data_IF_530681607356
#
_entry.id   IF_530681607356
#
_cell.length_a   1.000
_cell.length_b   1.000
_cell.length_c   1.000
_cell.angle_alpha   90.00
_cell.angle_beta   90.00
_cell.angle_gamma   90.00
#
_symmetry.space_group_name_H-M   'P 1'
#
loop_
_entity.id
_entity.type
_entity.pdbx_description
1 polymer ?
#
# COMPACT_ATOMS: atom_id res chain seq x y z
N UNK A 1 32.86 -5.88 20.16
CA UNK A 1 31.32 -5.16 20.80
C UNK A 1 30.79 -5.02 19.04
N UNK A 2 29.86 -6.45 19.19
CA UNK A 2 28.81 -6.31 18.26
C UNK A 2 27.47 -5.98 18.85
N UNK A 3 27.01 -5.09 18.68
CA UNK A 3 25.50 -4.96 19.50
C UNK A 3 24.22 -5.52 18.47
N UNK A 4 24.29 -6.74 18.67
CA UNK A 4 23.44 -7.57 17.88
C UNK A 4 22.08 -6.79 18.91
N UNK A 5 21.13 -5.19 17.97
CA UNK A 5 20.02 -4.54 18.56
C UNK A 5 18.91 -4.80 18.07
N UNK A 6 18.64 -6.41 18.53
CA UNK A 6 17.39 -6.44 17.99
C UNK A 6 16.02 -5.65 18.60
N UNK A 7 16.04 -4.38 17.56
CA UNK A 7 15.24 -3.38 18.01
C UNK A 7 13.83 -4.17 17.47
N UNK A 8 13.03 -4.10 18.46
CA UNK A 8 11.49 -4.96 18.11
C UNK A 8 10.75 -3.98 16.77
N UNK A 9 10.67 -4.35 15.73
CA UNK A 9 10.41 -2.99 14.62
C UNK A 9 9.11 -2.15 15.07
N UNK A 10 9.29 -1.66 15.59
CA UNK A 10 8.22 -0.24 16.67
C UNK A 10 6.93 -0.33 15.11
N UNK A 11 5.61 -1.15 15.53
CA UNK A 11 4.64 -1.15 14.96
C UNK A 11 4.43 0.68 14.44
N UNK A 12 4.21 0.83 13.27
CA UNK A 12 3.58 2.05 12.80
C UNK A 12 2.24 2.78 13.42
N UNK A 13 1.11 1.67 13.90
CA UNK A 13 -0.23 2.68 14.22
C UNK A 13 -1.01 2.37 12.74
N UNK A 14 -0.37 2.40 11.93
CA UNK A 14 -1.05 2.79 10.54
C UNK A 14 -2.39 1.65 10.31
N UNK A 15 -3.80 2.38 10.56
CA UNK A 15 -4.72 1.55 9.80
C UNK A 15 -5.26 0.93 8.65
N UNK A 16 -5.48 0.00 8.25
CA UNK A 16 -6.06 -0.56 6.89
C UNK A 16 -7.41 0.75 6.64
N UNK A 17 -8.34 0.41 7.23
CA UNK A 17 -9.89 0.85 7.13
C UNK A 17 -9.35 2.21 6.63
N UNK A 18 -8.65 3.16 7.90
CA UNK A 18 -8.84 4.52 8.15
C UNK A 18 -7.94 5.58 7.16
N UNK A 19 -6.81 4.71 7.06
CA UNK A 19 -5.34 5.44 6.47
C UNK A 19 -5.24 5.29 4.79
N UNK A 20 -4.97 3.73 5.10
CA UNK A 20 -4.65 3.24 3.79
C UNK A 20 -5.54 2.77 2.25
N UNK A 21 -6.92 2.23 3.06
CA UNK A 21 -8.01 1.78 1.82
C UNK A 21 -8.37 3.57 1.41
N UNK A 22 -8.42 4.18 1.98
CA UNK A 22 -8.94 5.23 1.35
C UNK A 22 -8.36 6.13 0.71
N UNK A 23 -6.66 5.49 0.24
CA UNK A 23 -5.91 6.14 -0.64
C UNK A 23 -5.58 4.98 -1.51
N UNK A 24 -5.94 3.73 -1.36
CA UNK A 24 -5.71 3.00 -2.47
C UNK A 24 -7.56 2.87 -3.26
N UNK A 25 -8.24 2.93 -2.71
CA UNK A 25 -9.34 3.20 -3.51
C UNK A 25 -9.80 4.74 -3.97
N UNK A 26 -9.20 5.55 -3.75
CA UNK A 26 -9.08 7.18 -4.89
C UNK A 26 -8.18 6.89 -5.54
N UNK A 27 -7.14 6.28 -5.26
CA UNK A 27 -5.66 6.79 -6.24
C UNK A 27 -5.55 5.32 -7.22
N UNK A 28 -6.07 4.24 -6.81
CA UNK A 28 -5.85 3.29 -7.52
C UNK A 28 -6.95 2.49 -7.86
N UNK A 29 -7.79 2.65 -7.07
CA UNK A 29 -9.27 1.57 -8.07
C UNK A 29 -9.81 2.91 -8.68
N UNK A 30 -9.18 3.40 -9.64
CA UNK A 30 -10.55 4.00 -10.94
C UNK A 30 -10.32 3.06 -11.83
N UNK A 31 -11.43 3.74 -12.69
CA UNK A 31 -12.44 2.89 -13.66
C UNK A 31 -11.29 2.82 -14.76
N UNK A 32 -11.08 1.61 -15.54
CA UNK A 32 -10.07 1.51 -16.36
C UNK A 32 -8.39 0.91 -16.00
N UNK A 33 -8.04 1.05 -14.71
CA UNK A 33 -6.87 0.85 -14.24
C UNK A 33 -7.16 -0.31 -12.98
N UNK A 34 -7.68 -0.50 -11.72
CA UNK A 34 -7.13 -1.69 -10.80
C UNK A 34 -8.65 -1.68 -9.89
N UNK A 35 -9.73 -1.87 -10.82
CA UNK A 35 -10.82 -1.94 -10.34
C UNK A 35 -11.09 -3.38 -11.22
N UNK A 36 -12.56 -4.32 -11.30
CA UNK A 36 -12.86 -5.52 -11.14
C UNK A 36 -13.14 -5.86 -12.70
N UNK A 37 -13.31 -4.82 -13.31
CA UNK A 37 -14.33 -4.60 -15.15
C UNK A 37 -13.07 -4.44 -15.84
N UNK A 38 -11.95 -3.94 -15.69
CA UNK A 38 -10.56 -3.68 -16.91
C UNK A 38 -10.04 -4.61 -17.26
N UNK A 39 -10.39 -5.96 -16.70
CA UNK A 39 -9.03 -6.94 -17.16
C UNK A 39 -7.46 -6.81 -16.54
N UNK A 40 -7.29 -5.67 -15.54
CA UNK A 40 -6.22 -5.65 -14.99
C UNK A 40 -6.22 -6.26 -13.53
N UNK A 41 -5.44 -6.56 -12.80
CA UNK A 41 -5.36 -6.76 -11.11
C UNK A 41 -5.94 -5.91 -11.06
N UNK A 42 -7.59 -6.12 -9.78
CA UNK A 42 -8.46 -5.84 -9.16
C UNK A 42 -7.42 -5.16 -7.62
N UNK A 43 -8.00 -4.09 -7.17
CA UNK A 43 -7.04 -3.84 -6.12
C UNK A 43 -8.64 -3.32 -4.97
N UNK A 44 -9.85 -3.48 -5.67
CA UNK A 44 -11.47 -3.48 -4.99
C UNK A 44 -11.24 -4.00 -3.21
N UNK A 45 -10.87 -4.95 -3.11
CA UNK A 45 -10.98 -6.11 -1.52
C UNK A 45 -9.79 -5.63 -1.02
N UNK A 46 -10.21 -5.46 0.12
CA UNK A 46 -8.64 -5.91 1.34
C UNK A 46 -7.64 -7.33 0.92
N UNK A 47 -8.51 -8.35 0.30
CA UNK A 47 -8.06 -9.84 0.14
C UNK A 47 -6.94 -9.21 -1.52
N UNK A 48 -7.64 -8.74 -2.38
CA UNK A 48 -6.89 -8.40 -3.35
C UNK A 48 -5.68 -7.83 -3.37
N UNK A 49 -5.68 -6.32 -2.78
CA UNK A 49 -4.76 -5.82 -2.05
C UNK A 49 -3.69 -6.40 -1.55
N UNK A 50 -3.84 -7.28 0.35
CA UNK A 50 -2.44 -8.00 0.34
C UNK A 50 -2.35 -9.21 -0.38
N UNK A 51 -2.99 -9.50 -1.21
CA UNK A 51 -2.05 -10.55 -2.29
C UNK A 51 -1.00 -9.85 -3.14
N UNK A 52 -1.61 -8.27 -3.06
CA UNK A 52 -0.39 -7.49 -4.18
C UNK A 52 0.29 -6.42 -3.67
N UNK A 53 0.72 -6.35 -2.04
CA UNK A 53 1.66 -5.66 -1.78
C UNK A 53 2.71 -5.59 -1.67
N UNK A 54 3.16 -6.91 -2.48
CA UNK A 54 4.79 -6.11 -2.61
C UNK A 54 5.01 -5.59 -3.80
N UNK A 55 4.18 -5.99 -4.97
CA UNK A 55 3.81 -4.96 -6.47
C UNK A 55 3.81 -3.34 -5.87
N UNK A 56 2.31 -3.30 -5.08
CA UNK A 56 1.86 -2.23 -4.88
C UNK A 56 3.28 -0.79 -4.06
N UNK A 57 3.46 -2.14 -3.30
CA UNK A 57 5.27 -1.48 -2.64
C UNK A 57 6.34 -0.58 -3.48
N UNK A 58 6.49 -1.85 -4.54
CA UNK A 58 7.64 -1.39 -5.70
C UNK A 58 7.00 -0.37 -5.94
N UNK A 59 5.50 -0.46 -6.97
CA UNK A 59 5.25 0.78 -7.56
C UNK A 59 5.40 2.06 -7.21
N UNK A 60 4.79 2.05 -6.04
CA UNK A 60 4.77 3.28 -5.15
C UNK A 60 5.89 4.18 -5.02
N UNK A 61 6.63 3.00 -4.28
CA UNK A 61 8.32 4.03 -4.18
C UNK A 61 9.03 3.90 -5.28
N UNK A 62 8.57 3.40 -6.43
CA UNK A 62 9.17 3.76 -7.98
C UNK A 62 8.63 4.87 -8.76
N UNK A 63 7.47 5.59 -7.97
CA UNK A 63 6.52 6.00 -8.55
C UNK A 63 6.14 5.68 -9.61
N UNK A 64 6.11 4.72 -10.10
CA UNK A 64 5.31 4.04 -11.19
C UNK A 64 4.75 3.57 -11.51
N UNK A 65 3.24 4.23 -10.29
CA UNK A 65 1.72 4.05 -10.23
C UNK A 65 1.75 5.49 -9.17
N UNK A 66 0.39 5.51 -9.34
CA UNK A 66 -0.67 5.58 -10.68
C UNK A 66 0.32 6.73 -11.91
N UNK A 67 -0.17 5.55 -12.93
CA UNK A 67 0.26 6.12 -14.16
C UNK A 67 -0.32 6.99 -14.91
N UNK A 68 -1.09 8.34 -14.48
CA UNK A 68 -1.50 9.43 -14.76
C UNK A 68 -1.27 10.32 -13.93
N UNK A 69 -0.91 10.25 -12.50
CA UNK A 69 -0.47 11.06 -11.64
C UNK A 69 0.62 10.49 -10.35
N UNK A 70 0.94 10.67 -9.43
CA UNK A 70 1.79 10.95 -8.49
C UNK A 70 1.09 10.55 -7.49
N UNK A 71 1.97 9.77 -6.21
CA UNK A 71 1.22 10.41 -5.21
C UNK A 71 2.21 10.87 -4.13
N UNK A 72 1.66 11.47 -2.98
CA UNK A 72 2.25 12.28 -2.00
C UNK A 72 2.99 11.54 -1.57
N UNK A 73 4.40 12.09 -1.07
CA UNK A 73 5.09 11.34 -0.10
C UNK A 73 4.57 10.70 0.84
N UNK A 74 3.48 11.51 1.76
CA UNK A 74 2.81 11.46 2.80
C UNK A 74 1.89 9.92 2.30
N UNK A 75 1.64 9.65 1.76
CA UNK A 75 0.61 9.03 0.77
C UNK A 75 1.68 7.11 0.82
N UNK A 76 2.72 8.03 0.23
CA UNK A 76 3.97 6.48 -0.17
C UNK A 76 4.37 6.04 1.30
N UNK A 77 4.54 6.84 2.27
CA UNK A 77 4.94 6.76 3.38
C UNK A 77 3.77 6.08 3.95
N UNK A 78 2.64 5.96 4.68
CA UNK A 78 1.73 5.47 5.31
C UNK A 78 1.22 3.99 4.30
N UNK A 79 1.51 4.43 2.81
CA UNK A 79 0.87 2.51 2.66
C UNK A 79 2.43 1.38 2.81
N UNK A 80 3.48 2.39 2.64
CA UNK A 80 4.71 1.46 2.79
C UNK A 80 4.71 0.97 4.32
N UNK A 81 4.37 1.94 5.52
CA UNK A 81 4.21 1.51 6.52
C UNK A 81 3.15 0.42 7.20
N UNK A 82 2.31 0.84 6.62
CA UNK A 82 1.31 -0.43 6.82
C UNK A 82 1.67 -2.01 6.19
N UNK A 83 2.60 -1.79 5.00
CA UNK A 83 2.94 -2.74 4.31
C UNK A 83 3.87 -3.23 4.84
N UNK A 84 5.12 -3.22 5.70
CA UNK A 84 5.90 -2.81 6.60
C UNK A 84 5.66 -3.64 8.08
N UNK A 85 4.43 -3.02 8.52
CA UNK A 85 3.67 -3.27 9.36
C UNK A 85 2.86 -4.77 9.47
N UNK A 86 2.79 -5.52 8.38
CA UNK A 86 2.30 -6.94 8.09
C UNK A 86 0.92 -6.84 6.99
N UNK A 87 0.66 -5.03 6.92
CA UNK A 87 -0.59 -5.34 6.28
C UNK A 87 -1.72 -5.86 6.80
N UNK A 88 -2.09 -5.41 7.97
CA UNK A 88 -3.29 -5.86 8.61
C UNK A 88 -4.50 -5.34 8.52
N UNK A 89 -4.85 -5.96 8.38
CA UNK A 89 -6.79 -5.76 8.17
C UNK A 89 -7.40 -4.91 9.47
N UNK A 90 -7.15 -3.89 9.80
CA UNK A 90 -7.59 -2.75 11.33
C UNK A 90 -7.66 -1.80 10.88
#
# INVERSE_FOLDING_TARGET
>A
YHLDVNVPRKFSGVSWLEEVKPIIQTSCVKSGCHDNLSGRTSLETFTDVKKNVNQIRQRVISRSMPFDSSLPDAQIQTIVCWIDDGALEN
#
